data_IF_304847506628
#
_entry.id   IF_304847506628
#
_cell.length_a   1.000
_cell.length_b   1.000
_cell.length_c   1.000
_cell.angle_alpha   90.00
_cell.angle_beta   90.00
_cell.angle_gamma   90.00
#
_symmetry.space_group_name_H-M   'P 1'
#
loop_
_entity.id
_entity.type
_entity.pdbx_description
1 polymer ?
#
# COMPACT_ATOMS: atom_id res chain seq x y z
N UNK A 1 -2.07 -14.90 -15.26
CA UNK A 1 -0.62 -13.72 -14.99
C UNK A 1 -0.76 -13.00 -13.94
N UNK A 2 -1.78 -12.02 -14.37
CA UNK A 2 -1.83 -10.63 -13.17
C UNK A 2 -2.75 -10.88 -11.56
N UNK A 3 -3.48 -11.75 -12.07
CA UNK A 3 -4.27 -12.28 -10.68
C UNK A 3 -3.13 -13.07 -9.62
N UNK A 4 -2.68 -13.91 -10.15
CA UNK A 4 -1.87 -14.74 -9.28
C UNK A 4 -0.44 -13.91 -8.59
N UNK A 5 -0.16 -12.79 -9.17
CA UNK A 5 0.84 -11.95 -9.17
C UNK A 5 0.45 -11.18 -8.03
N UNK A 6 -1.17 -10.16 -8.17
CA UNK A 6 -1.97 -10.01 -6.92
C UNK A 6 -1.85 -10.38 -6.17
N UNK A 7 -2.29 -11.57 -6.01
CA UNK A 7 -2.55 -12.29 -4.70
C UNK A 7 -1.36 -12.16 -3.92
N UNK A 8 -0.07 -12.21 -4.14
CA UNK A 8 0.79 -12.14 -3.04
C UNK A 8 1.47 -10.82 -2.92
N UNK A 9 0.95 -9.88 -3.17
CA UNK A 9 0.96 -8.55 -3.09
C UNK A 9 -0.61 -8.07 -1.97
N UNK A 10 -0.99 -8.50 -1.66
CA UNK A 10 -2.40 -8.60 -0.81
C UNK A 10 -2.07 -8.99 0.57
N UNK A 11 -1.89 -8.01 1.32
CA UNK A 11 -2.11 -7.89 3.06
C UNK A 11 -3.28 -7.84 3.66
N UNK A 12 -3.68 -8.38 4.08
CA UNK A 12 -5.14 -8.78 4.87
C UNK A 12 -4.31 -8.12 6.95
N UNK A 13 -5.01 -6.98 7.25
CA UNK A 13 -4.73 -6.34 8.64
C UNK A 13 -6.13 -6.49 9.09
N UNK A 14 -6.75 -7.65 9.78
CA UNK A 14 -7.92 -7.59 10.23
C UNK A 14 -8.60 -7.51 9.33
N UNK A 15 -10.13 -7.46 9.69
CA UNK A 15 -10.91 -7.55 8.89
C UNK A 15 -11.32 -6.18 7.83
N UNK A 16 -11.12 -5.09 7.98
CA UNK A 16 -11.53 -4.13 7.19
C UNK A 16 -10.66 -3.51 6.93
N UNK A 17 -9.37 -3.23 6.42
CA UNK A 17 -7.96 -3.41 6.46
C UNK A 17 -7.40 -4.46 5.24
N UNK A 18 -6.96 -3.64 4.21
CA UNK A 18 -5.87 -4.43 2.92
C UNK A 18 -4.79 -3.72 2.45
N UNK A 19 -3.37 -3.82 2.48
CA UNK A 19 -2.67 -3.36 1.77
C UNK A 19 -2.30 -4.18 0.54
N UNK A 20 -2.46 -3.54 -0.73
CA UNK A 20 -2.09 -3.68 -1.77
C UNK A 20 -1.18 -3.20 -2.14
N UNK A 21 0.08 -3.84 -2.18
CA UNK A 21 1.76 -3.51 -2.93
C UNK A 21 2.13 -3.53 -4.30
N UNK A 22 2.08 -2.62 -4.04
CA UNK A 22 2.25 -1.76 -5.63
C UNK A 22 3.41 -2.06 -6.16
N UNK A 23 3.63 -1.88 -7.75
CA UNK A 23 5.09 -2.45 -8.61
C UNK A 23 4.68 -2.29 -9.93
N UNK A 24 5.34 -2.19 -11.08
CA UNK A 24 5.64 -1.96 -12.41
C UNK A 24 4.82 -2.53 -12.93
N UNK A 25 4.54 -4.33 -12.59
CA UNK A 25 3.16 -4.71 -13.22
C UNK A 25 1.62 -4.59 -12.77
N UNK A 26 1.91 -4.05 -11.39
CA UNK A 26 0.17 -3.49 -10.53
C UNK A 26 0.06 -2.05 -11.29
N UNK A 27 0.97 -1.27 -11.70
CA UNK A 27 0.99 0.06 -12.25
C UNK A 27 0.34 0.21 -13.42
N UNK A 28 1.31 -0.58 -14.41
CA UNK A 28 1.14 -0.85 -15.85
C UNK A 28 -0.23 -1.70 -16.06
N UNK A 29 -0.81 -1.84 -15.16
CA UNK A 29 -2.12 -2.81 -15.35
C UNK A 29 -3.06 -1.82 -15.17
N UNK A 30 -2.98 -1.29 -13.86
CA UNK A 30 -4.24 0.05 -13.68
C UNK A 30 -3.98 0.76 -14.42
N UNK A 31 -3.07 1.75 -15.29
CA UNK A 31 -2.68 2.54 -16.44
C UNK A 31 -3.51 1.76 -17.80
N UNK A 32 -3.30 0.96 -18.00
CA UNK A 32 -3.61 0.60 -18.89
C UNK A 32 -5.65 -0.03 -19.32
N UNK A 33 -5.55 0.04 -17.40
CA UNK A 33 -7.21 0.08 -17.29
C UNK A 33 -7.66 0.99 -17.31
N UNK A 34 -7.37 2.27 -16.53
CA UNK A 34 -8.04 3.71 -16.87
C UNK A 34 -8.21 4.15 -18.40
N UNK A 35 -7.01 3.85 -19.13
CA UNK A 35 -6.97 4.19 -20.67
C UNK A 35 -7.68 3.61 -21.00
N UNK A 36 -8.28 2.43 -21.18
CA UNK A 36 -9.25 1.45 -21.56
C UNK A 36 -10.98 1.89 -21.30
N UNK A 37 -11.22 2.15 -19.78
CA UNK A 37 -12.41 2.80 -19.67
C UNK A 37 -12.44 4.24 -20.01
N UNK A 38 -11.76 5.05 -19.72
CA UNK A 38 -11.88 6.63 -20.24
C UNK A 38 -11.53 6.80 -22.05
N UNK A 39 -11.63 5.82 -22.20
CA UNK A 39 -10.68 5.67 -24.15
C UNK A 39 -9.62 6.83 -24.49
N UNK A 40 -8.67 6.92 -23.58
CA UNK A 40 -7.83 8.53 -23.45
C UNK A 40 -6.80 7.24 -24.77
N UNK A 41 -6.37 8.14 -25.63
CA UNK A 41 -5.39 7.72 -26.79
C UNK A 41 -4.42 8.97 -27.40
N UNK A 42 -4.68 9.96 -26.57
CA UNK A 42 -3.74 11.12 -26.58
C UNK A 42 -2.42 11.06 -26.32
N UNK A 43 -1.39 11.54 -26.51
CA UNK A 43 -0.05 11.08 -26.07
C UNK A 43 0.18 11.96 -24.82
N UNK A 44 -0.40 13.32 -24.41
CA UNK A 44 -0.37 13.74 -23.41
C UNK A 44 -0.79 13.24 -22.51
N UNK A 45 -2.18 12.80 -22.71
CA UNK A 45 -2.89 12.32 -21.72
C UNK A 45 -2.52 11.07 -20.96
N UNK A 46 -1.94 10.08 -22.01
CA UNK A 46 -1.12 8.67 -21.37
C UNK A 46 -0.12 9.22 -20.33
N UNK A 47 0.86 10.53 -20.74
CA UNK A 47 1.74 10.58 -20.08
C UNK A 47 0.97 11.72 -18.87
N UNK A 48 -0.30 12.18 -18.65
CA UNK A 48 -0.55 12.46 -17.24
C UNK A 48 -1.10 11.32 -16.47
N UNK A 49 -1.31 10.22 -17.11
CA UNK A 49 -1.89 8.93 -16.57
C UNK A 49 -1.06 8.07 -15.71
N UNK A 50 0.21 8.33 -16.95
CA UNK A 50 1.60 7.47 -16.49
C UNK A 50 2.25 8.44 -15.24
N UNK A 51 2.13 9.86 -15.29
CA UNK A 51 2.90 10.53 -14.37
C UNK A 51 2.06 10.65 -13.17
N UNK A 52 0.94 10.19 -12.97
CA UNK A 52 -0.36 9.69 -11.80
C UNK A 52 0.21 8.89 -11.04
N UNK A 53 0.29 7.49 -11.88
CA UNK A 53 0.67 6.07 -11.23
C UNK A 53 2.00 6.26 -11.01
N UNK A 54 3.02 6.45 -11.84
CA UNK A 54 4.47 6.21 -11.47
C UNK A 54 4.92 6.32 -10.06
N UNK A 55 4.74 7.41 -9.28
CA UNK A 55 5.06 7.56 -8.06
C UNK A 55 4.94 6.42 -7.14
N UNK A 56 3.92 5.19 -7.26
CA UNK A 56 3.43 4.18 -6.84
C UNK A 56 4.39 3.18 -7.00
N UNK A 57 5.21 3.28 -7.66
CA UNK A 57 6.36 1.92 -8.47
C UNK A 57 7.20 2.38 -7.44
N UNK A 58 7.82 1.11 -6.91
CA UNK A 58 8.88 1.19 -5.83
C UNK A 58 10.14 1.56 -6.69
N UNK A 59 11.03 2.56 -6.01
CA UNK A 59 12.42 2.60 -6.54
C UNK A 59 13.64 2.14 -6.11
N UNK A 60 13.24 0.87 -4.87
CA UNK A 60 14.55 -0.02 -4.78
C UNK A 60 14.99 0.14 -3.24
N UNK A 61 14.36 1.14 -2.34
CA UNK A 61 14.93 1.47 -1.12
C UNK A 61 13.15 1.32 -0.20
N UNK A 62 12.15 1.52 -0.82
CA UNK A 62 10.78 1.79 -0.57
C UNK A 62 9.97 0.73 -0.83
N UNK A 63 9.30 0.18 -0.06
CA UNK A 63 7.80 -0.02 -0.61
C UNK A 63 7.01 0.51 -1.07
N UNK A 64 6.04 0.39 -2.22
CA UNK A 64 4.90 1.12 -2.33
C UNK A 64 3.54 0.57 -1.63
N UNK A 65 2.25 1.26 -1.16
CA UNK A 65 0.88 0.38 -1.37
C UNK A 65 -0.14 1.33 -1.01
N UNK A 66 -1.31 0.88 -1.94
CA UNK A 66 -2.51 1.21 -2.09
C UNK A 66 -2.88 0.68 -0.52
N UNK A 67 -3.14 1.83 0.61
CA UNK A 67 -4.17 0.99 1.79
C UNK A 67 -5.36 0.87 1.74
N UNK A 68 -6.79 0.28 1.57
CA UNK A 68 -7.65 0.35 1.81
C UNK A 68 -8.73 -0.07 2.90
N UNK A 69 -9.74 0.56 2.93
CA UNK A 69 -10.53 0.48 4.02
C UNK A 69 -11.66 -0.57 3.48
N UNK A 70 -12.30 -1.85 3.99
CA UNK A 70 -13.02 -2.29 2.98
C UNK A 70 -14.23 -2.59 3.58
N UNK A 71 -15.17 -1.89 3.44
CA UNK A 71 -16.78 -1.85 3.59
C UNK A 71 -17.93 -2.17 2.51
N UNK A 72 -18.45 -3.02 2.94
CA UNK A 72 -19.64 -2.98 2.09
C UNK A 72 -20.71 -2.37 2.30
N UNK A 73 -20.73 -2.09 3.08
CA UNK A 73 -22.49 -1.35 3.42
C UNK A 73 -21.85 0.16 3.47
N UNK A 74 -22.60 0.84 2.64
CA UNK A 74 -22.32 2.33 2.64
C UNK A 74 -22.63 2.92 4.00
N UNK A 75 -23.66 2.96 4.60
CA UNK A 75 -23.72 3.58 5.87
C UNK A 75 -22.44 3.27 6.74
N UNK A 76 -22.51 1.85 7.47
CA UNK A 76 -21.02 1.47 7.73
C UNK A 76 -19.84 2.27 7.55
N UNK A 77 -19.40 1.72 6.11
CA UNK A 77 -18.00 2.78 6.04
C UNK A 77 -18.08 4.10 6.42
N UNK A 78 -19.46 5.08 6.05
CA UNK A 78 -19.49 6.16 6.56
C UNK A 78 -18.53 6.48 7.87
N UNK A 79 -19.64 5.79 8.96
CA UNK A 79 -19.47 5.67 10.41
C UNK A 79 -18.34 5.30 10.63
N UNK A 80 -17.66 4.46 9.73
CA UNK A 80 -15.84 3.50 10.03
C UNK A 80 -15.29 4.86 9.82
N UNK A 81 -15.21 5.54 9.00
CA UNK A 81 -14.43 6.47 8.59
C UNK A 81 -14.09 7.71 9.02
N UNK A 82 -15.49 7.95 9.94
CA UNK A 82 -15.34 8.92 10.82
C UNK A 82 -14.50 8.90 12.38
N UNK A 83 -14.72 7.18 12.86
CA UNK A 83 -14.11 6.85 13.77
C UNK A 83 -12.30 6.52 13.49
N UNK A 84 -12.35 6.41 12.25
CA UNK A 84 -10.92 5.97 11.70
C UNK A 84 -9.70 6.99 11.17
N UNK A 85 -9.93 8.47 11.70
CA UNK A 85 -9.10 9.41 11.38
C UNK A 85 -8.01 9.24 11.80
N UNK A 86 -6.94 9.13 10.77
CA UNK A 86 -5.81 9.32 11.08
C UNK A 86 -4.83 7.71 11.08
N UNK A 87 -5.98 6.98 10.99
CA UNK A 87 -5.56 5.37 11.08
C UNK A 87 -4.30 5.07 9.66
N UNK A 88 -3.96 5.82 8.81
CA UNK A 88 -3.63 5.51 7.62
C UNK A 88 -1.85 6.10 8.44
N UNK A 89 -1.67 6.27 9.57
CA UNK A 89 -0.55 6.81 10.50
C UNK A 89 -0.24 5.72 11.61
N UNK A 90 -1.42 4.67 11.59
CA UNK A 90 -1.16 4.33 12.49
C UNK A 90 -0.78 2.98 11.91
N UNK A 91 -0.19 2.65 10.52
CA UNK A 91 -0.12 1.69 9.75
C UNK A 91 1.37 1.46 10.22
N UNK A 92 1.93 0.20 10.07
CA UNK A 92 3.30 -0.06 10.43
C UNK A 92 3.93 -1.11 9.56
N UNK A 93 5.18 -1.61 9.52
CA UNK A 93 5.69 -2.77 8.73
C UNK A 93 7.18 -2.88 9.86
N UNK A 94 7.31 -4.12 10.41
CA UNK A 94 8.55 -4.55 11.37
C UNK A 94 9.08 -5.61 10.41
N UNK A 95 10.62 -5.57 10.23
CA UNK A 95 11.39 -6.53 9.94
C UNK A 95 12.43 -7.13 11.27
N UNK A 96 11.90 -8.60 11.37
CA UNK A 96 12.70 -9.15 12.36
C UNK A 96 12.61 -8.64 14.39
N UNK A 97 11.71 -7.85 14.56
CA UNK A 97 11.35 -7.00 15.60
C UNK A 97 12.03 -5.55 16.10
N UNK A 98 12.85 -5.19 14.75
CA UNK A 98 13.59 -3.98 14.67
C UNK A 98 12.20 -3.17 14.95
N UNK A 99 12.79 -1.60 14.90
CA UNK A 99 12.10 -0.82 15.20
C UNK A 99 10.66 -0.78 13.89
N UNK A 100 9.20 -0.09 14.28
CA UNK A 100 8.57 -0.06 13.28
C UNK A 100 8.60 0.80 12.35
N UNK A 101 8.69 0.68 10.73
CA UNK A 101 8.44 1.58 9.97
C UNK A 101 7.13 1.83 9.81
N UNK A 102 6.97 3.62 9.92
CA UNK A 102 5.96 3.91 9.61
C UNK A 102 5.68 4.01 8.20
N UNK A 103 4.57 4.35 7.20
CA UNK A 103 4.52 4.78 6.16
C UNK A 103 4.22 6.48 6.32
N UNK A 104 4.93 7.26 5.12
CA UNK A 104 4.58 8.04 4.16
C UNK A 104 3.22 8.29 3.79
N UNK A 105 1.97 9.07 4.11
CA UNK A 105 0.91 8.98 3.63
C UNK A 105 0.43 10.15 2.98
N UNK A 106 0.23 9.39 1.69
CA UNK A 106 -0.37 10.74 0.55
C UNK A 106 -0.08 11.62 -0.05
N UNK A 107 1.58 11.65 0.01
CA UNK A 107 2.31 12.42 -0.93
C UNK A 107 2.08 12.79 -2.11
N UNK A 108 1.67 12.14 -2.78
CA UNK A 108 1.25 12.04 -4.27
C UNK A 108 0.06 13.02 -4.45
N UNK A 109 -0.86 13.19 -3.16
CA UNK A 109 -1.84 13.96 -3.16
C UNK A 109 -2.55 15.26 -2.83
N UNK A 110 -2.39 16.38 -3.14
CA UNK A 110 -2.76 18.27 -2.84
C UNK A 110 -3.75 18.09 -2.40
N UNK A 111 -4.22 17.54 -0.93
CA UNK A 111 -5.65 17.94 0.06
C UNK A 111 -4.73 17.25 1.18
N UNK A 112 -5.12 18.05 2.24
CA UNK A 112 -5.45 17.79 3.91
C UNK A 112 -7.24 18.17 3.47
N UNK A 113 -8.02 17.34 3.92
CA UNK A 113 -9.69 17.47 3.98
C UNK A 113 -9.74 16.98 5.90
N UNK A 114 -9.59 17.94 6.35
CA UNK A 114 -9.54 17.93 8.05
C UNK A 114 -10.77 16.88 8.82
N UNK A 115 -11.47 16.50 8.54
CA UNK A 115 -13.09 16.30 8.76
C UNK A 115 -13.22 14.70 8.95
N UNK A 116 -12.82 13.91 7.96
CA UNK A 116 -12.79 12.23 7.77
C UNK A 116 -11.37 11.98 7.00
N UNK A 117 -11.44 10.48 7.20
CA UNK A 117 -10.50 9.48 6.46
C UNK A 117 -10.80 9.39 5.21
N UNK A 118 -9.97 9.01 4.39
CA UNK A 118 -10.57 8.37 3.03
C UNK A 118 -10.46 6.67 3.22
N UNK A 119 -11.33 6.25 2.09
CA UNK A 119 -11.42 4.72 2.08
C UNK A 119 -9.91 4.36 1.79
N UNK A 120 -9.35 4.69 1.11
CA UNK A 120 -8.24 4.60 0.13
C UNK A 120 -7.15 5.57 0.27
N UNK A 121 -5.67 5.18 0.82
CA UNK A 121 -4.75 6.16 0.88
C UNK A 121 -3.65 5.54 0.22
N UNK A 122 -2.53 6.60 -0.30
CA UNK A 122 -1.13 5.55 -0.76
C UNK A 122 0.26 5.85 0.48
N UNK A 123 0.79 4.86 0.60
CA UNK A 123 1.73 4.66 1.41
C UNK A 123 2.78 4.52 1.01
N UNK A 124 3.82 4.99 0.80
CA UNK A 124 5.44 4.57 0.95
C UNK A 124 6.24 4.20 2.22
N UNK A 125 6.42 2.91 2.55
CA UNK A 125 7.21 2.63 3.49
C UNK A 125 9.06 2.39 3.50
N UNK A 126 10.02 3.58 3.66
CA UNK A 126 11.07 4.17 3.75
C UNK A 126 11.82 3.02 4.57
N UNK A 127 12.82 1.51 3.81
CA UNK A 127 13.40 0.63 4.77
C UNK A 127 14.70 1.14 4.57
N UNK A 128 15.52 0.87 6.17
CA UNK A 128 16.87 1.05 6.32
C UNK A 128 18.00 0.18 4.91
N UNK A 129 19.01 0.00 4.98
CA UNK A 129 19.73 -1.49 4.82
C UNK A 129 19.68 -2.55 5.38
N UNK A 130 19.58 -2.11 6.93
CA UNK A 130 19.67 -3.17 7.67
C UNK A 130 18.39 -4.31 7.33
N UNK A 131 17.08 -3.08 7.51
CA UNK A 131 15.54 -3.64 7.10
C UNK A 131 15.55 -4.80 5.99
N UNK A 132 16.11 -4.15 4.91
CA UNK A 132 16.42 -4.34 3.52
C UNK A 132 17.56 -5.59 3.53
N UNK A 133 18.21 -5.85 4.21
CA UNK A 133 19.07 -7.20 4.50
C UNK A 133 18.10 -7.97 5.20
N UNK A 134 17.43 -7.80 6.00
CA UNK A 134 16.49 -8.54 7.03
C UNK A 134 15.37 -9.02 6.00
N UNK A 135 14.66 -8.20 4.88
CA UNK A 135 13.96 -8.38 4.61
C UNK A 135 14.22 -9.19 3.77
N UNK A 136 15.20 -9.38 2.77
CA UNK A 136 15.83 -10.41 1.81
C UNK A 136 16.32 -11.26 2.50
N UNK A 137 16.57 -11.76 3.18
CA UNK A 137 17.12 -12.84 4.41
C UNK A 137 16.09 -13.81 4.81
N UNK A 138 16.56 -14.22 6.07
CA UNK A 138 14.72 -15.12 6.37
C UNK A 138 14.48 -15.05 7.83
N UNK A 139 14.60 -13.24 7.83
CA UNK A 139 13.81 -13.10 9.38
C UNK A 139 12.56 -12.55 9.14
N UNK A 140 11.83 -12.40 9.63
CA UNK A 140 10.63 -12.58 10.09
C UNK A 140 9.69 -11.09 9.75
N UNK A 141 8.88 -10.66 8.53
CA UNK A 141 8.15 -9.76 8.45
C UNK A 141 6.56 -9.75 8.91
N UNK A 142 6.47 -8.21 9.47
CA UNK A 142 4.99 -8.61 10.26
C UNK A 142 4.41 -7.02 9.64
N UNK A 143 3.27 -7.08 9.47
CA UNK A 143 2.47 -5.63 9.09
C UNK A 143 1.29 -5.90 9.85
N UNK A 144 0.71 -4.40 10.75
CA UNK A 144 -0.17 -3.82 11.49
C UNK A 144 -0.60 -2.86 11.58
N UNK A 145 -1.70 -2.46 12.10
CA UNK A 145 -2.22 -1.30 12.77
C UNK A 145 -2.40 -1.02 14.30
N UNK A 146 -2.06 -0.17 14.83
CA UNK A 146 -2.10 0.07 16.31
C UNK A 146 -3.12 1.73 16.76
N UNK A 147 -3.90 1.48 16.18
CA UNK A 147 -4.73 2.50 15.82
C UNK A 147 -6.00 2.40 17.26
N UNK A 148 -6.80 3.47 18.09
CA UNK A 148 -7.16 3.01 19.20
C UNK A 148 -8.79 2.31 19.19
N UNK A 149 -9.09 2.79 17.93
CA UNK A 149 -9.89 1.75 17.62
C UNK A 149 -10.14 0.48 16.25
N UNK A 150 -8.79 0.09 15.72
CA UNK A 150 -8.45 -0.87 15.11
C UNK A 150 -7.18 -1.37 15.32
N UNK A 151 -6.51 -2.47 16.14
CA UNK A 151 -5.61 -2.82 16.21
C UNK A 151 -5.63 -4.19 15.82
N UNK A 152 -4.58 -4.60 14.32
CA UNK A 152 -4.58 -6.08 14.44
C UNK A 152 -3.36 -5.93 13.08
N UNK A 153 -2.93 -6.79 13.42
CA UNK A 153 -1.22 -7.58 13.04
C UNK A 153 -1.02 -8.77 12.30
N UNK A 154 0.06 -9.16 11.20
CA UNK A 154 0.08 -10.24 10.77
C UNK A 154 0.82 -10.66 10.31
N UNK A 155 2.02 -12.01 10.11
CA UNK A 155 3.00 -12.17 9.70
C UNK A 155 2.90 -12.47 8.17
N UNK A 156 3.78 -11.95 7.29
CA UNK A 156 3.74 -11.85 6.00
C UNK A 156 3.87 -13.44 6.02
N UNK A 157 3.56 -13.93 5.01
CA UNK A 157 3.67 -15.26 4.31
C UNK A 157 5.08 -15.78 3.77
N UNK A 158 5.50 -16.51 3.22
CA UNK A 158 6.91 -16.70 2.62
C UNK A 158 6.43 -16.25 0.73
N UNK A 159 5.56 -16.54 0.32
CA UNK A 159 5.11 -16.00 -0.79
C UNK A 159 4.97 -14.21 -1.28
N UNK A 160 4.68 -13.54 0.04
CA UNK A 160 4.44 -12.29 0.26
C UNK A 160 5.54 -11.55 0.45
N UNK A 161 6.31 -12.14 1.49
CA UNK A 161 7.56 -11.62 1.60
C UNK A 161 8.66 -11.53 0.57
N UNK A 162 8.49 -13.10 -0.57
CA UNK A 162 9.88 -13.13 -1.33
C UNK A 162 9.25 -11.96 -2.71
N UNK A 163 7.94 -12.20 -2.85
CA UNK A 163 7.32 -10.94 -3.46
C UNK A 163 7.68 -9.34 -3.53
N UNK A 164 7.20 -8.91 -2.52
CA UNK A 164 7.97 -7.85 -2.17
C UNK A 164 9.42 -7.70 -1.74
N UNK A 165 10.30 -8.59 -1.47
CA UNK A 165 11.34 -8.77 -1.33
C UNK A 165 12.35 -8.17 -3.16
N UNK A 166 11.24 -8.55 -4.02
CA UNK A 166 11.72 -8.64 -5.36
C UNK A 166 11.87 -7.06 -5.78
N UNK A 167 11.25 -5.90 -4.64
CA UNK A 167 11.24 -4.45 -5.24
C UNK A 167 12.25 -4.21 -4.53
N UNK A 168 13.12 -4.67 -3.74
CA UNK A 168 14.27 -3.63 -3.00
C UNK A 168 15.71 -3.80 -3.71
N UNK A 169 16.12 -3.03 -3.69
CA UNK A 169 17.80 -3.52 -4.08
C UNK A 169 18.74 -2.93 -2.86
N UNK A 170 19.66 -4.29 -3.21
CA UNK A 170 20.95 -4.02 -1.71
C UNK A 170 21.71 -3.05 -1.34
#
# INVERSE_FOLDING_TARGET
>A
RVLAHKANRRVEIGPHATLYFEDALTMQYQVQEMLRIERIFEADQIQEELDAYNPLIPDGTNLKATFMLEYPEVAERREALARLLGVEKAVWLQVNGNERIRPIANEDLERETSDKTSAVHFLRFELSSEDIAGFKGDDSVSFGIDHDVYSHQIDASPEIKQALAADLQD
#
